data_IF_629026089836
#
_entry.id   IF_629026089836
#
_cell.length_a   1.000
_cell.length_b   1.000
_cell.length_c   1.000
_cell.angle_alpha   90.00
_cell.angle_beta   90.00
_cell.angle_gamma   90.00
#
_symmetry.space_group_name_H-M   'P 1'
#
loop_
_entity.id
_entity.type
_entity.pdbx_description
1 polymer ?
#
# COMPACT_ATOMS: atom_id res chain seq x y z
N UNK A 1 -1.51 -5.58 6.30
CA UNK A 1 -2.60 -6.46 5.83
C UNK A 1 -3.67 -5.74 6.66
N UNK A 2 -4.51 -5.72 5.74
CA UNK A 2 -6.21 -5.29 6.09
C UNK A 2 -7.36 -6.13 5.21
N UNK A 3 -8.12 -6.91 6.14
CA UNK A 3 -9.19 -7.51 5.27
C UNK A 3 -10.71 -6.96 5.18
N UNK A 4 -10.77 -5.85 4.33
CA UNK A 4 -11.65 -4.98 4.27
C UNK A 4 -11.26 -3.85 4.71
N UNK A 5 -12.21 -2.50 4.57
CA UNK A 5 -11.81 -0.75 4.95
C UNK A 5 -11.34 -1.20 6.58
N UNK A 6 -10.20 -0.81 6.93
CA UNK A 6 -10.16 -0.10 8.28
C UNK A 6 -9.89 -1.81 9.24
N UNK A 7 -10.08 -2.47 8.92
CA UNK A 7 -10.04 -3.90 9.52
C UNK A 7 -8.28 -4.52 9.17
N UNK A 8 -7.56 -4.20 10.30
CA UNK A 8 -6.30 -4.89 10.75
C UNK A 8 -6.18 -6.51 10.70
N UNK A 9 -5.82 -7.28 10.19
CA UNK A 9 -5.27 -8.85 10.14
C UNK A 9 -4.01 -8.83 10.58
N UNK A 10 -2.76 -7.99 10.22
CA UNK A 10 -1.58 -8.49 10.38
C UNK A 10 -0.90 -7.00 10.33
N UNK A 11 0.36 -6.39 10.96
CA UNK A 11 0.88 -5.23 10.92
C UNK A 11 2.65 -6.02 10.75
N UNK A 12 3.35 -5.08 10.55
CA UNK A 12 4.74 -4.91 11.14
C UNK A 12 5.72 -6.36 10.58
N UNK A 13 5.24 -6.49 9.22
CA UNK A 13 5.31 -7.69 8.06
C UNK A 13 7.00 -7.48 7.29
N UNK A 14 7.74 -7.85 7.80
CA UNK A 14 9.44 -8.05 7.59
C UNK A 14 9.28 -8.06 5.88
N UNK A 15 10.57 -6.49 5.40
CA UNK A 15 10.67 -6.58 4.32
C UNK A 15 11.59 -7.36 3.76
N UNK A 16 11.88 -7.65 1.96
CA UNK A 16 12.86 -8.51 1.73
C UNK A 16 13.99 -7.59 1.82
N UNK A 17 13.88 -6.42 1.51
CA UNK A 17 14.95 -5.57 1.13
C UNK A 17 14.36 -3.68 1.59
N UNK A 18 14.85 -3.09 2.39
CA UNK A 18 14.87 -1.81 2.63
C UNK A 18 16.25 -1.06 2.84
N UNK A 19 16.14 -0.07 1.90
CA UNK A 19 17.87 0.53 1.56
C UNK A 19 17.29 2.17 1.60
N UNK A 20 17.58 2.83 2.28
CA UNK A 20 17.94 4.45 2.06
C UNK A 20 19.44 4.91 2.32
N UNK A 21 18.87 6.33 0.85
CA UNK A 21 20.09 7.40 1.22
C UNK A 21 20.04 8.63 1.89
N UNK A 22 20.43 9.19 2.00
CA UNK A 22 20.56 10.56 2.72
C UNK A 22 21.10 11.53 2.13
N UNK A 23 20.71 12.40 1.19
CA UNK A 23 21.74 13.09 0.24
C UNK A 23 20.94 14.81 0.58
N UNK A 24 22.19 15.58 1.64
CA UNK A 24 21.34 16.95 1.98
C UNK A 24 19.96 17.06 2.51
N UNK A 25 18.94 17.75 1.77
CA UNK A 25 17.57 18.30 2.25
C UNK A 25 17.13 16.48 1.29
N UNK A 26 16.97 15.72 0.75
CA UNK A 26 16.68 14.49 -0.07
C UNK A 26 16.62 13.39 0.54
N UNK A 27 15.67 12.38 0.30
CA UNK A 27 16.51 11.10 0.61
C UNK A 27 15.81 9.98 -0.77
N UNK A 28 16.45 9.16 -0.85
CA UNK A 28 15.65 7.96 -1.64
C UNK A 28 15.93 6.79 -0.98
N UNK A 29 14.77 5.95 -1.25
CA UNK A 29 14.24 4.92 -0.54
C UNK A 29 14.06 3.24 -1.16
N UNK A 30 14.34 2.44 -1.31
CA UNK A 30 14.11 1.15 -1.89
C UNK A 30 13.77 0.07 -0.96
N UNK A 31 12.60 -0.48 -1.31
CA UNK A 31 11.70 -1.26 -0.83
C UNK A 31 11.25 -2.76 -1.60
N UNK A 32 12.07 -3.71 -1.22
CA UNK A 32 11.71 -5.09 -1.70
C UNK A 32 10.38 -6.00 -0.92
N UNK A 33 9.12 -5.52 -1.38
CA UNK A 33 8.07 -6.57 -0.68
C UNK A 33 7.61 -7.78 -0.97
N UNK A 34 7.77 -9.04 -0.37
CA UNK A 34 7.44 -10.35 -0.53
C UNK A 34 5.80 -10.43 -1.44
N UNK A 35 5.84 -11.03 -2.60
CA UNK A 35 4.75 -11.09 -3.03
C UNK A 35 3.64 -11.57 -2.39
N UNK A 36 3.82 -12.31 -1.36
CA UNK A 36 2.74 -12.83 -0.33
C UNK A 36 1.80 -12.12 0.47
N UNK A 37 2.52 -10.40 0.03
CA UNK A 37 1.79 -9.73 0.94
C UNK A 37 0.40 -8.72 0.57
N UNK A 38 0.47 -9.18 -1.29
CA UNK A 38 -0.52 -8.53 -1.61
C UNK A 38 -1.97 -9.54 -1.70
N UNK A 39 -2.96 -9.01 -1.37
CA UNK A 39 -4.23 -9.60 -1.24
C UNK A 39 -4.20 -10.49 -2.58
N UNK A 40 -5.53 -12.10 -2.82
CA UNK A 40 -5.92 -12.43 -3.90
C UNK A 40 -6.62 -10.86 -4.71
N UNK A 41 -6.61 -11.28 -6.14
CA UNK A 41 -7.79 -10.29 -6.98
C UNK A 41 -6.83 -8.78 -7.17
N UNK A 42 -5.70 -8.17 -6.39
CA UNK A 42 -5.87 -6.91 -6.36
C UNK A 42 -5.77 -6.33 -7.66
N UNK A 43 -7.00 -5.04 -7.61
CA UNK A 43 -7.38 -4.52 -8.84
C UNK A 43 -7.07 -3.10 -8.94
N UNK A 44 -6.61 -2.61 -8.04
CA UNK A 44 -6.34 -1.30 -7.58
C UNK A 44 -5.33 -0.61 -6.60
N UNK A 45 -5.00 0.36 -7.04
CA UNK A 45 -3.57 0.63 -6.02
C UNK A 45 -3.92 2.00 -5.38
N UNK A 46 -3.18 2.82 -4.54
CA UNK A 46 -3.12 4.25 -4.16
C UNK A 46 -1.43 4.06 -3.34
N UNK A 47 -0.59 5.12 -3.53
CA UNK A 47 0.45 5.22 -2.59
C UNK A 47 0.57 6.86 -2.03
N UNK A 48 1.25 6.72 -0.46
CA UNK A 48 0.74 8.03 0.18
C UNK A 48 2.05 8.91 0.91
N UNK A 49 2.53 9.91 0.85
CA UNK A 49 3.29 10.49 2.14
C UNK A 49 3.35 11.56 2.78
N UNK A 50 3.53 10.99 3.81
CA UNK A 50 3.11 11.93 5.11
C UNK A 50 5.19 12.77 5.73
N UNK A 51 5.32 13.81 5.63
CA UNK A 51 5.91 14.48 6.02
C UNK A 51 5.78 15.74 6.80
N UNK A 52 7.03 16.32 6.86
CA UNK A 52 6.71 17.55 8.06
C UNK A 52 6.07 17.28 9.59
N UNK A 53 6.08 17.96 10.14
CA UNK A 53 5.39 17.98 11.43
C UNK A 53 4.32 19.19 11.68
N UNK A 54 3.55 18.88 13.19
CA UNK A 54 2.40 19.57 13.83
C UNK A 54 2.00 20.32 13.05
N UNK A 55 1.80 21.44 12.73
CA UNK A 55 0.82 22.44 11.52
C UNK A 55 1.26 22.52 10.04
N UNK A 56 2.41 21.97 9.81
CA UNK A 56 3.48 22.18 8.41
C UNK A 56 3.66 20.54 8.02
N UNK A 57 2.55 19.61 8.66
CA UNK A 57 2.71 18.26 8.14
C UNK A 57 1.99 18.15 6.74
N UNK A 58 2.61 17.31 5.75
CA UNK A 58 1.50 17.28 4.59
C UNK A 58 1.57 16.22 4.30
N UNK A 59 0.42 15.76 3.42
CA UNK A 59 -0.22 14.73 3.56
C UNK A 59 -0.11 14.72 1.39
N UNK A 60 0.79 13.54 1.17
CA UNK A 60 0.34 13.75 -0.30
C UNK A 60 -0.02 12.10 -0.64
N UNK A 61 -0.67 11.99 -1.93
CA UNK A 61 -1.01 10.94 -2.25
C UNK A 61 -0.48 10.74 -3.89
N UNK A 62 -0.16 9.46 -4.57
CA UNK A 62 -0.64 9.78 -5.81
C UNK A 62 -1.76 9.67 -6.96
N UNK A 63 -2.55 9.03 -6.36
CA UNK A 63 -4.34 9.40 -6.26
C UNK A 63 -4.73 10.27 -5.30
N UNK A 64 -5.19 11.37 -6.00
CA UNK A 64 -5.84 12.55 -5.08
C UNK A 64 -6.87 12.15 -4.71
N UNK A 65 -7.35 12.58 -3.29
CA UNK A 65 -8.73 12.44 -2.97
C UNK A 65 -9.54 13.94 -2.77
N UNK A 66 -10.71 13.73 -3.17
CA UNK A 66 -11.50 15.11 -3.04
C UNK A 66 -11.59 16.44 -1.71
N UNK A 67 -11.32 17.53 -1.92
CA UNK A 67 -11.07 18.47 -0.95
C UNK A 67 -12.33 18.56 -0.30
N UNK A 68 -13.58 17.59 -0.43
CA UNK A 68 -14.58 17.28 0.28
C UNK A 68 -14.44 16.63 1.67
N UNK A 69 -13.45 16.18 1.40
CA UNK A 69 -13.03 14.88 2.54
C UNK A 69 -12.50 16.35 3.63
N UNK A 70 -12.68 15.86 4.91
CA UNK A 70 -12.40 16.87 5.95
C UNK A 70 -10.71 16.84 6.77
N UNK A 71 -10.56 15.30 6.45
CA UNK A 71 -9.07 15.10 7.03
C UNK A 71 -8.67 13.86 6.38
N UNK A 72 -6.86 14.19 6.25
CA UNK A 72 -6.60 12.43 5.65
C UNK A 72 -6.93 11.73 6.32
N UNK A 73 -7.59 10.39 4.84
CA UNK A 73 -7.74 9.24 5.34
C UNK A 73 -7.12 8.18 4.29
N UNK A 74 -6.13 7.70 4.64
CA UNK A 74 -5.58 6.62 4.06
C UNK A 74 -6.11 5.44 3.68
N UNK A 75 -7.21 4.57 3.84
CA UNK A 75 -8.35 3.79 3.83
C UNK A 75 -9.09 4.02 3.24
N UNK A 76 -9.57 5.16 2.06
CA UNK A 76 -10.96 5.89 1.46
C UNK A 76 -10.19 4.56 -0.07
N UNK A 77 -10.82 3.18 -0.08
CA UNK A 77 -10.58 2.28 -1.06
C UNK A 77 -10.94 2.79 -2.31
N UNK A 78 -11.88 3.45 -2.07
CA UNK A 78 -12.63 4.25 -3.69
C UNK A 78 -11.91 5.14 -4.15
N UNK A 79 -10.85 5.40 -3.68
CA UNK A 79 -10.51 6.55 -4.77
C UNK A 79 -8.72 5.68 -5.02
N UNK A 80 -8.53 4.80 -4.67
CA UNK A 80 -7.19 3.77 -5.47
C UNK A 80 -7.79 3.86 -7.31
N UNK A 81 -6.85 3.98 -8.12
CA UNK A 81 -6.90 3.60 -8.95
C UNK A 81 -6.69 2.37 -9.72
N UNK A 82 -6.82 2.02 -11.06
CA UNK A 82 -6.69 0.66 -11.84
C UNK A 82 -5.15 0.71 -11.57
N UNK A 83 -5.16 -0.91 -11.36
CA UNK A 83 -3.38 -1.00 -11.45
C UNK A 83 -3.96 -2.83 -12.41
N UNK A 84 -2.81 -3.25 -13.25
CA UNK A 84 -2.59 -4.28 -14.11
C UNK A 84 -1.36 -4.74 -13.42
N UNK A 85 -1.57 -6.04 -12.63
CA UNK A 85 -0.95 -6.79 -11.74
C UNK A 85 -0.22 -7.67 -12.75
N UNK A 86 -0.40 -7.75 -13.78
CA UNK A 86 0.24 -8.72 -15.10
C UNK A 86 1.94 -8.00 -15.34
N UNK A 87 1.49 -6.92 -15.42
CA UNK A 87 2.37 -5.60 -15.55
C UNK A 87 3.92 -5.65 -14.99
N UNK A 88 2.94 -6.21 -13.34
CA UNK A 88 4.00 -6.00 -12.19
C UNK A 88 4.77 -6.99 -11.37
N UNK A 89 4.08 -7.99 -11.95
CA UNK A 89 4.14 -9.21 -11.13
C UNK A 89 4.20 -10.18 -11.99
N UNK A 90 5.54 -11.24 -12.50
CA UNK A 90 6.16 -12.70 -13.16
C UNK A 90 4.81 -13.07 -12.73
N UNK A 91 4.34 -14.02 -13.84
CA UNK A 91 3.21 -15.23 -13.52
C UNK A 91 2.29 -14.98 -12.34
N UNK A 92 1.41 -13.63 -12.63
CA UNK A 92 0.69 -12.93 -11.47
C UNK A 92 -0.91 -13.98 -11.77
N UNK A 93 -1.13 -14.46 -10.76
CA UNK A 93 -2.70 -15.53 -11.16
C UNK A 93 -3.91 -14.40 -9.64
N UNK A 94 -4.68 -13.99 -10.29
CA UNK A 94 -5.54 -13.13 -9.24
C UNK A 94 -6.10 -14.45 -8.40
N UNK A 95 -6.15 -15.66 -8.41
CA UNK A 95 -6.85 -16.23 -7.50
C UNK A 95 -6.03 -17.15 -6.68
N UNK A 96 -4.87 -16.71 -6.89
CA UNK A 96 -3.31 -17.12 -6.01
C UNK A 96 -3.72 -16.75 -4.33
N UNK A 97 -4.06 -17.71 -3.46
CA UNK A 97 -3.97 -17.25 -2.05
C UNK A 97 -3.05 -17.34 -1.44
N UNK A 98 -1.64 -16.76 -0.96
CA UNK A 98 -0.63 -16.95 0.10
C UNK A 98 -0.53 -17.30 1.47
N UNK A 99 -0.46 -18.32 1.80
CA UNK A 99 -0.17 -18.10 3.13
C UNK A 99 -0.59 -16.79 4.34
N UNK A 100 0.15 -16.23 3.95
CA UNK A 100 -0.34 -15.18 4.92
C UNK A 100 -1.61 -14.55 4.11
N UNK A 101 -2.53 -15.14 3.79
CA UNK A 101 -3.97 -14.46 3.47
C UNK A 101 -4.89 -15.79 3.41
N UNK A 102 -4.20 -16.64 3.34
CA UNK A 102 -5.24 -18.25 4.24
C UNK A 102 -6.31 -17.75 4.76
N UNK A 103 -5.51 -17.73 6.18
CA UNK A 103 -6.22 -17.35 7.56
C UNK A 103 -8.01 -16.49 7.21
N UNK A 104 -7.55 -15.71 6.48
CA UNK A 104 -8.52 -14.75 6.46
C UNK A 104 -9.14 -14.72 4.80
N UNK A 105 -9.36 -15.61 4.21
CA UNK A 105 -10.25 -15.73 3.01
C UNK A 105 -10.94 -16.81 3.38
N UNK A 106 -12.56 -16.12 3.33
CA UNK A 106 -13.55 -17.33 3.56
C UNK A 106 -13.70 -18.10 2.19
N UNK A 107 -13.84 -19.27 2.30
CA UNK A 107 -14.62 -20.16 1.12
C UNK A 107 -16.11 -19.85 0.82
#
# INVERSE_FOLDING_TARGET
>A
MLNGQRKMVKDQLPLTTFNATIGGDRWAGEAILPRSYFPPNVTRFNAYAIHGEGSDRVYESLYPVPWSQSEPDFHLLGYFQQIDMTQILNNYDSKHVSEEWRPFVTN
#
